data_IF_029434247340
#
_entry.id   IF_029434247340
#
_cell.length_a   1.000
_cell.length_b   1.000
_cell.length_c   1.000
_cell.angle_alpha   90.00
_cell.angle_beta   90.00
_cell.angle_gamma   90.00
#
_symmetry.space_group_name_H-M   'P 1'
#
loop_
_entity.id
_entity.type
_entity.pdbx_description
1 polymer ?
#
# COMPACT_ATOMS: atom_id res chain seq x y z
N UNK A 1 26.63 7.35 25.51
CA UNK A 1 27.31 6.07 25.96
C UNK A 1 26.01 5.43 26.78
N UNK A 2 26.66 4.12 26.94
CA UNK A 2 25.63 3.03 27.47
C UNK A 2 25.04 3.73 28.79
N UNK A 3 25.58 4.26 29.93
CA UNK A 3 25.55 5.05 30.82
C UNK A 3 24.89 5.55 30.76
N UNK A 4 25.00 6.57 30.01
CA UNK A 4 23.65 7.95 29.73
C UNK A 4 22.49 7.16 29.55
N UNK A 5 22.24 5.85 28.92
CA UNK A 5 20.89 5.04 28.24
C UNK A 5 20.33 4.76 29.76
N UNK A 6 21.36 4.26 30.53
CA UNK A 6 20.68 3.61 31.92
C UNK A 6 20.41 4.91 32.48
N UNK A 7 20.97 6.14 31.97
CA UNK A 7 20.06 6.67 33.59
C UNK A 7 18.89 7.45 32.86
N UNK A 8 18.47 7.37 31.82
CA UNK A 8 17.21 7.83 31.09
C UNK A 8 15.63 7.20 31.80
N UNK A 9 15.24 8.50 32.34
CA UNK A 9 13.69 8.12 32.75
C UNK A 9 12.45 8.51 32.16
N UNK A 10 11.31 8.01 32.62
CA UNK A 10 9.66 8.56 32.12
C UNK A 10 9.98 10.37 31.63
N UNK A 11 10.11 10.91 32.52
CA UNK A 11 10.46 12.64 32.42
C UNK A 11 11.17 12.85 31.74
N UNK A 12 12.31 12.11 31.51
CA UNK A 12 13.33 12.62 30.08
C UNK A 12 12.55 11.97 28.62
N UNK A 13 12.22 10.85 28.66
CA UNK A 13 11.50 11.05 27.41
C UNK A 13 9.93 12.11 27.48
N UNK A 14 9.31 12.10 28.27
CA UNK A 14 8.35 13.36 27.98
C UNK A 14 8.75 14.59 27.75
N UNK A 15 9.75 14.93 28.41
CA UNK A 15 10.64 16.17 27.88
C UNK A 15 10.89 15.86 26.46
N UNK A 16 11.19 14.79 25.85
CA UNK A 16 11.81 14.68 24.12
C UNK A 16 10.64 15.10 23.57
N UNK A 17 9.18 14.62 23.84
CA UNK A 17 8.36 14.66 23.16
C UNK A 17 7.85 16.04 23.51
N UNK A 18 7.59 16.33 24.01
CA UNK A 18 7.55 17.94 24.12
C UNK A 18 8.82 19.13 23.39
N UNK A 19 9.75 18.34 23.43
CA UNK A 19 10.67 18.94 22.72
C UNK A 19 10.65 19.02 21.04
N UNK A 20 10.16 17.72 20.88
CA UNK A 20 9.63 17.20 19.45
C UNK A 20 8.08 18.36 18.80
N UNK A 21 6.99 18.92 20.07
CA UNK A 21 6.35 19.53 20.01
C UNK A 21 6.71 21.00 19.52
N UNK A 22 7.37 21.70 20.40
CA UNK A 22 7.65 23.19 20.51
C UNK A 22 8.59 22.87 19.31
N UNK A 23 9.97 22.62 19.20
CA UNK A 23 10.90 22.79 18.06
C UNK A 23 10.52 22.41 16.80
N UNK A 24 10.15 21.55 16.90
CA UNK A 24 9.51 20.90 15.61
C UNK A 24 8.24 20.91 14.85
N UNK A 25 7.38 21.25 15.55
CA UNK A 25 5.45 21.67 15.17
C UNK A 25 5.26 20.47 15.19
N UNK A 26 5.74 19.14 15.70
CA UNK A 26 5.29 17.44 15.13
C UNK A 26 4.12 17.31 15.44
N UNK A 27 3.50 16.59 14.37
CA UNK A 27 2.42 16.18 14.21
C UNK A 27 2.13 15.12 15.47
N UNK A 28 0.44 14.84 15.75
CA UNK A 28 0.12 13.94 16.68
C UNK A 28 1.03 11.94 16.37
N UNK A 29 0.50 11.77 14.74
CA UNK A 29 0.94 10.70 14.38
C UNK A 29 2.52 10.37 14.59
N UNK A 30 3.05 11.56 14.01
CA UNK A 30 4.82 11.40 14.02
C UNK A 30 5.19 11.41 14.94
N UNK A 31 4.74 12.09 16.58
CA UNK A 31 5.52 11.48 18.04
C UNK A 31 4.81 10.22 18.85
N UNK A 32 3.50 9.79 18.10
CA UNK A 32 2.60 8.30 17.87
C UNK A 32 3.88 7.06 17.50
N UNK A 33 4.90 7.61 16.26
CA UNK A 33 5.70 6.51 15.72
C UNK A 33 7.07 6.80 16.61
N UNK A 34 7.55 7.89 17.18
CA UNK A 34 7.94 7.75 17.57
C UNK A 34 8.43 7.62 19.32
N UNK A 35 7.08 7.26 20.27
CA UNK A 35 7.16 6.57 21.11
C UNK A 35 6.97 4.82 20.58
N UNK A 36 6.52 4.17 19.96
CA UNK A 36 6.96 3.28 19.01
C UNK A 36 7.84 2.71 19.09
N UNK A 37 8.60 3.66 18.66
CA UNK A 37 10.10 2.91 18.27
C UNK A 37 10.95 3.54 19.88
N UNK A 38 10.61 4.07 20.52
CA UNK A 38 11.47 3.87 21.84
C UNK A 38 10.76 3.29 22.36
N UNK A 39 9.59 2.27 22.80
CA UNK A 39 9.25 1.06 23.44
C UNK A 39 10.00 0.38 22.88
N UNK A 40 9.93 -0.08 21.42
CA UNK A 40 10.88 -1.37 20.99
C UNK A 40 12.25 -1.27 21.07
N UNK A 41 12.90 -0.11 21.38
CA UNK A 41 14.21 0.11 21.61
C UNK A 41 14.78 -0.03 22.96
N UNK A 42 13.98 -0.09 24.40
CA UNK A 42 14.13 0.18 25.21
C UNK A 42 13.47 -1.18 25.72
N UNK A 43 12.13 -1.86 24.94
CA UNK A 43 12.27 -3.10 24.99
C UNK A 43 13.48 -3.91 24.86
N UNK A 44 14.06 -3.86 23.84
CA UNK A 44 15.04 -4.70 23.01
C UNK A 44 16.44 -4.75 24.55
N UNK A 45 16.48 -3.30 24.61
CA UNK A 45 17.48 -2.94 25.73
C UNK A 45 17.77 -3.96 27.45
N UNK A 46 15.77 -4.17 27.67
CA UNK A 46 15.83 -4.93 28.76
C UNK A 46 15.97 -6.25 28.21
N UNK A 47 15.47 -6.92 27.01
CA UNK A 47 15.48 -8.16 26.71
C UNK A 47 17.35 -8.78 26.93
N UNK A 48 18.07 -7.29 26.07
CA UNK A 48 19.45 -7.80 26.48
C UNK A 48 20.52 -7.24 27.91
N UNK A 49 19.78 -7.30 28.85
CA UNK A 49 19.92 -7.30 30.49
C UNK A 49 20.70 -6.58 30.21
N UNK A 50 20.57 -5.11 29.40
CA UNK A 50 21.65 -3.92 29.47
C UNK A 50 20.95 -2.92 30.37
N UNK A 51 19.58 -2.77 30.57
CA UNK A 51 19.01 -1.85 31.33
C UNK A 51 18.35 -2.94 32.23
N UNK A 52 17.75 -2.74 33.26
CA UNK A 52 16.87 -3.76 34.25
C UNK A 52 15.17 -2.98 34.27
N UNK A 53 15.16 -1.55 34.26
CA UNK A 53 13.88 -1.50 33.92
C UNK A 53 13.63 -0.08 32.94
N UNK A 54 12.20 -0.38 32.36
CA UNK A 54 11.83 -0.02 31.01
C UNK A 54 11.08 1.46 31.19
N UNK A 55 11.99 2.29 30.89
CA UNK A 55 11.55 3.59 31.23
C UNK A 55 10.44 4.24 30.25
N UNK A 56 9.55 3.45 29.47
CA UNK A 56 8.97 3.52 28.47
C UNK A 56 7.30 2.97 28.63
N UNK A 57 7.58 2.39 29.90
CA UNK A 57 6.41 1.28 30.53
C UNK A 57 5.16 1.99 30.91
N UNK A 58 4.98 3.08 31.13
CA UNK A 58 4.39 4.15 31.33
C UNK A 58 4.12 5.37 30.27
N UNK A 59 4.99 5.02 29.18
CA UNK A 59 4.86 6.33 28.19
C UNK A 59 3.78 6.21 27.65
N UNK A 60 2.57 7.18 27.51
CA UNK A 60 1.77 7.16 26.80
C UNK A 60 1.86 7.85 25.23
N UNK A 61 0.77 6.99 24.88
CA UNK A 61 0.87 7.12 23.29
C UNK A 61 0.29 8.22 23.17
N UNK A 62 0.21 9.18 22.24
CA UNK A 62 -0.62 10.68 21.80
C UNK A 62 -2.08 9.87 21.06
N UNK A 63 -2.62 10.32 21.73
CA UNK A 63 -4.58 10.06 20.78
C UNK A 63 -3.99 10.71 19.43
N UNK A 64 -4.56 9.29 18.71
CA UNK A 64 -4.80 9.87 17.15
C UNK A 64 -5.92 10.51 16.54
N UNK A 65 -6.51 11.33 16.10
CA UNK A 65 -7.44 11.34 15.48
C UNK A 65 -7.92 10.69 14.71
N UNK A 66 -9.26 9.69 14.30
CA UNK A 66 -9.41 8.53 13.58
C UNK A 66 -9.89 9.03 12.48
N UNK A 67 -9.11 9.56 11.47
CA UNK A 67 -9.15 9.99 9.95
C UNK A 67 -9.91 8.86 9.81
N UNK A 68 -10.89 8.60 8.26
CA UNK A 68 -11.39 8.05 7.19
C UNK A 68 -10.50 8.21 6.12
N UNK A 69 -9.86 6.58 5.76
CA UNK A 69 -9.26 6.53 4.77
C UNK A 69 -9.29 7.41 3.24
N UNK A 70 -8.61 8.00 2.99
CA UNK A 70 -8.86 8.74 1.72
C UNK A 70 -8.67 7.86 0.64
N UNK A 71 -9.48 7.54 -0.28
CA UNK A 71 -9.55 6.80 -1.21
C UNK A 71 -10.08 7.72 -2.76
N UNK A 72 -10.04 7.17 -3.76
CA UNK A 72 -10.14 7.70 -4.93
C UNK A 72 -12.03 6.92 -4.77
N UNK A 73 -12.62 8.22 -5.35
CA UNK A 73 -14.39 7.41 -5.94
C UNK A 73 -14.27 6.39 -7.12
N UNK A 74 -14.98 6.06 -7.71
CA UNK A 74 -15.17 4.74 -9.17
C UNK A 74 -15.37 5.85 -9.91
N UNK A 75 -15.67 7.04 -9.96
CA UNK A 75 -15.06 8.28 -11.20
C UNK A 75 -13.70 8.45 -11.57
N UNK A 76 -13.11 9.26 -9.83
CA UNK A 76 -11.75 9.01 -9.82
C UNK A 76 -10.90 8.65 -10.77
N UNK A 77 -11.28 6.92 -10.35
CA UNK A 77 -10.09 5.72 -10.30
C UNK A 77 -10.39 5.68 -11.87
N UNK A 78 -11.60 5.79 -12.45
CA UNK A 78 -11.54 5.42 -14.23
C UNK A 78 -10.96 6.87 -14.68
N UNK A 79 -10.77 7.77 -14.58
CA UNK A 79 -10.29 8.75 -15.40
C UNK A 79 -8.80 9.37 -14.86
N UNK A 80 -8.34 8.23 -13.79
CA UNK A 80 -6.75 7.61 -13.51
C UNK A 80 -6.56 6.84 -14.85
N UNK A 81 -7.10 6.05 -14.87
CA UNK A 81 -7.08 5.00 -16.22
C UNK A 81 -7.57 5.73 -17.20
N UNK A 82 -8.30 6.27 -17.58
CA UNK A 82 -7.84 7.33 -19.14
C UNK A 82 -6.94 7.69 -19.07
N UNK A 83 -6.55 8.79 -18.07
CA UNK A 83 -5.10 9.39 -18.07
C UNK A 83 -3.91 8.82 -18.10
N UNK A 84 -3.52 7.56 -17.56
CA UNK A 84 -2.81 6.41 -18.10
C UNK A 84 -2.62 6.02 -19.18
N UNK A 85 -3.77 5.88 -20.39
CA UNK A 85 -3.55 5.28 -21.62
C UNK A 85 -3.55 6.45 -22.52
N UNK A 86 -2.66 6.90 -22.38
CA UNK A 86 -2.35 8.52 -23.23
C UNK A 86 -0.85 8.28 -24.06
N UNK A 87 -1.88 8.22 -25.46
CA UNK A 87 -1.02 7.80 -26.84
C UNK A 87 0.24 8.60 -26.86
N UNK A 88 0.49 10.61 -26.32
CA UNK A 88 1.45 10.91 -25.93
C UNK A 88 2.73 10.22 -25.54
N UNK A 89 2.75 9.64 -24.56
CA UNK A 89 3.34 8.93 -23.76
C UNK A 89 4.05 7.81 -24.32
N UNK A 90 5.22 7.98 -24.18
CA UNK A 90 6.09 6.64 -24.91
C UNK A 90 6.10 5.41 -24.13
N UNK A 91 5.89 5.56 -22.71
CA UNK A 91 5.88 4.46 -22.03
C UNK A 91 4.32 4.39 -21.54
N UNK A 92 3.28 4.64 -22.43
CA UNK A 92 1.82 4.62 -21.93
C UNK A 92 1.44 2.83 -21.75
N UNK A 93 1.72 1.99 -22.13
CA UNK A 93 1.10 0.24 -21.92
C UNK A 93 1.71 -0.01 -20.90
N UNK A 94 2.83 0.95 -20.42
CA UNK A 94 3.61 0.48 -19.40
C UNK A 94 2.63 0.63 -18.19
N UNK A 95 2.73 2.44 -17.95
CA UNK A 95 2.27 3.14 -17.27
C UNK A 95 1.13 2.91 -17.07
N UNK A 96 -0.05 2.62 -17.89
CA UNK A 96 -1.61 1.92 -18.03
C UNK A 96 -1.64 0.65 -16.96
N UNK A 97 -0.87 -0.73 -17.26
CA UNK A 97 -0.64 -1.61 -16.75
C UNK A 97 -0.40 -1.50 -15.29
N UNK A 98 1.08 -0.56 -14.91
CA UNK A 98 1.11 -0.37 -13.12
C UNK A 98 -0.11 0.06 -12.70
N UNK A 99 -0.89 1.08 -13.57
CA UNK A 99 -1.90 1.68 -12.90
C UNK A 99 -3.46 0.69 -12.65
N UNK A 100 -3.20 0.20 -13.76
CA UNK A 100 -4.72 -0.85 -13.63
C UNK A 100 -3.86 -1.83 -12.97
N UNK A 101 -2.86 -2.41 -12.96
CA UNK A 101 -2.81 -3.27 -11.51
C UNK A 101 -3.01 -3.08 -10.45
N UNK A 102 -2.70 -1.39 -9.67
CA UNK A 102 -2.53 -0.70 -8.29
C UNK A 102 -4.10 -1.12 -7.96
N UNK A 103 -5.29 -0.37 -9.45
CA UNK A 103 -6.12 -0.30 -8.94
C UNK A 103 -7.56 -1.50 -8.93
N UNK A 104 -6.88 -2.56 -9.65
CA UNK A 104 -7.56 -3.68 -9.77
C UNK A 104 -7.21 -4.99 -8.43
N UNK A 105 -5.79 -5.02 -8.64
CA UNK A 105 -5.51 -5.93 -7.44
C UNK A 105 -4.67 -5.74 -6.33
N UNK A 106 -4.79 -4.45 -5.74
CA UNK A 106 -4.29 -3.85 -4.62
C UNK A 106 -2.84 -4.19 -4.56
N UNK A 107 -2.05 -3.96 -5.20
CA UNK A 107 -0.97 -4.44 -4.92
C UNK A 107 -0.08 -2.87 -4.03
N UNK A 108 1.18 -3.85 -3.34
CA UNK A 108 1.47 -3.11 -2.27
C UNK A 108 2.76 -2.51 -3.75
N UNK A 109 3.55 -1.39 -3.25
CA UNK A 109 4.39 -0.87 -4.26
C UNK A 109 5.86 -1.91 -4.45
N UNK A 110 6.13 -2.41 -3.47
CA UNK A 110 6.82 -3.47 -3.23
C UNK A 110 7.11 -4.93 -4.10
N UNK A 111 5.77 -4.89 -3.70
CA UNK A 111 5.56 -6.34 -4.95
C UNK A 111 5.37 -6.26 -6.45
N UNK A 112 4.57 -5.14 -6.40
CA UNK A 112 4.81 -4.46 -7.90
C UNK A 112 6.24 -4.72 -8.56
N UNK A 113 6.86 -3.77 -8.20
CA UNK A 113 8.51 -4.02 -8.57
C UNK A 113 9.33 -4.78 -8.57
N UNK A 114 8.77 -5.75 -8.15
CA UNK A 114 9.70 -7.18 -7.92
C UNK A 114 8.91 -8.18 -8.77
N UNK A 115 7.85 -8.15 -9.48
CA UNK A 115 7.39 -9.01 -10.49
C UNK A 115 7.60 -9.33 -11.14
N UNK A 116 8.20 -10.66 -11.59
CA UNK A 116 8.87 -11.11 -13.24
C UNK A 116 8.00 -11.29 -13.56
N UNK A 117 8.22 -11.73 -15.10
CA UNK A 117 7.21 -12.15 -16.42
C UNK A 117 6.65 -13.55 -16.29
N UNK A 118 7.79 -14.45 -15.46
CA UNK A 118 7.40 -15.94 -15.16
C UNK A 118 6.60 -16.43 -13.86
N UNK A 119 6.30 -14.91 -12.88
CA UNK A 119 5.07 -14.86 -11.75
C UNK A 119 4.05 -14.75 -12.07
N UNK A 120 3.75 -14.83 -13.77
CA UNK A 120 2.09 -14.67 -14.01
C UNK A 120 2.18 -16.02 -15.14
N UNK A 121 0.50 -16.71 -14.31
CA UNK A 121 0.21 -17.82 -15.23
C UNK A 121 -0.93 -16.78 -15.72
N UNK A 122 -1.09 -17.02 -17.33
CA UNK A 122 -2.10 -16.34 -17.89
C UNK A 122 -2.80 -17.21 -18.14
N UNK A 123 -3.00 -18.83 -18.49
CA UNK A 123 -4.36 -19.69 -18.55
C UNK A 123 -5.28 -19.97 -17.13
N UNK A 124 -4.50 -19.47 -15.88
CA UNK A 124 -5.29 -19.39 -14.87
C UNK A 124 -5.42 -17.96 -14.27
N UNK A 125 -4.84 -17.28 -15.41
CA UNK A 125 -4.99 -15.68 -15.00
C UNK A 125 -4.73 -15.13 -13.31
N UNK A 126 -3.91 -15.32 -13.04
CA UNK A 126 -3.15 -15.43 -11.85
C UNK A 126 -1.53 -15.19 -11.74
N UNK A 127 -1.39 -14.56 -11.10
CA UNK A 127 -0.03 -13.70 -10.54
C UNK A 127 0.28 -14.23 -9.00
N UNK A 128 1.69 -14.36 -8.80
CA UNK A 128 2.29 -14.89 -7.56
C UNK A 128 3.44 -13.68 -6.83
N UNK A 129 2.89 -13.19 -5.99
CA UNK A 129 3.99 -11.92 -5.31
C UNK A 129 4.26 -12.54 -4.07
N UNK A 130 5.01 -12.04 -3.26
CA UNK A 130 5.77 -11.92 -2.07
C UNK A 130 5.85 -10.81 -1.10
N UNK A 131 4.80 -11.10 -0.31
CA UNK A 131 4.50 -10.21 0.62
C UNK A 131 5.52 -9.60 1.61
N UNK A 132 4.79 -9.50 2.88
CA UNK A 132 5.97 -9.09 3.87
C UNK A 132 6.60 -10.19 4.77
N UNK A 133 7.58 -10.40 5.29
CA UNK A 133 8.20 -11.77 5.60
C UNK A 133 8.61 -12.99 4.53
N UNK A 134 8.17 -12.64 3.47
CA UNK A 134 8.62 -13.56 2.16
C UNK A 134 7.58 -14.61 2.09
N UNK A 135 6.33 -14.33 2.67
CA UNK A 135 5.10 -15.00 2.48
C UNK A 135 4.59 -15.29 0.84
N UNK A 136 4.29 -16.39 0.36
CA UNK A 136 4.07 -15.51 -1.33
C UNK A 136 2.42 -15.93 -0.99
N UNK A 137 1.83 -15.21 -2.27
CA UNK A 137 0.15 -15.19 -2.83
C UNK A 137 0.10 -15.63 -3.79
N UNK A 138 -1.02 -16.29 -4.23
CA UNK A 138 -1.51 -15.79 -5.21
C UNK A 138 -2.57 -14.69 -5.48
N UNK A 139 -2.53 -13.69 -6.45
CA UNK A 139 -3.36 -12.80 -7.05
C UNK A 139 -4.32 -12.98 -8.02
N UNK A 140 -5.31 -12.66 -7.96
CA UNK A 140 -6.42 -13.44 -9.47
C UNK A 140 -6.42 -11.76 -10.53
N UNK A 141 -5.99 -12.19 -11.72
CA UNK A 141 -6.36 -10.74 -12.78
C UNK A 141 -7.72 -11.34 -13.05
N UNK A 142 -7.94 -10.04 -13.62
CA UNK A 142 -8.90 -10.11 -14.10
C UNK A 142 -8.56 -9.74 -15.62
N UNK A 143 -10.07 -9.39 -16.62
CA UNK A 143 -9.83 -9.27 -17.98
C UNK A 143 -8.67 -8.12 -18.20
N UNK A 144 -9.37 -6.84 -17.52
CA UNK A 144 -8.93 -5.46 -17.71
C UNK A 144 -6.81 -5.56 -17.54
N UNK A 145 -6.51 -6.44 -16.27
CA UNK A 145 -5.06 -6.61 -16.04
C UNK A 145 -4.56 -7.72 -17.13
N UNK A 146 -5.05 -8.71 -17.39
CA UNK A 146 -4.68 -9.76 -18.20
C UNK A 146 -4.23 -8.69 -19.65
N UNK A 147 -4.92 -7.67 -20.43
CA UNK A 147 -5.24 -7.21 -21.42
C UNK A 147 -3.87 -6.35 -20.85
N UNK A 148 -3.80 -5.50 -20.53
CA UNK A 148 -2.84 -4.47 -19.77
C UNK A 148 -1.52 -4.90 -19.84
N UNK A 149 -1.37 -5.86 -19.33
CA UNK A 149 -0.04 -6.55 -19.04
C UNK A 149 0.40 -7.04 -20.59
N UNK A 150 -0.65 -7.63 -21.38
CA UNK A 150 -0.04 -7.95 -22.89
C UNK A 150 0.30 -7.21 -23.72
N UNK A 151 -0.86 -5.86 -23.69
CA UNK A 151 -0.48 -4.79 -24.26
C UNK A 151 0.71 -3.87 -24.03
N UNK A 152 1.46 -3.81 -22.68
CA UNK A 152 2.96 -3.58 -22.35
C UNK A 152 3.46 -4.54 -22.95
N UNK A 153 3.52 -5.83 -22.53
CA UNK A 153 4.56 -7.00 -23.28
C UNK A 153 4.80 -7.12 -24.73
N UNK A 154 4.06 -6.73 -25.19
CA UNK A 154 3.70 -6.22 -26.96
C UNK A 154 5.17 -5.13 -26.86
N UNK A 155 5.16 -4.17 -26.33
CA UNK A 155 5.98 -2.95 -26.49
C UNK A 155 7.05 -3.03 -25.33
N UNK A 156 7.16 -4.34 -24.98
CA UNK A 156 8.44 -4.44 -23.88
C UNK A 156 9.56 -4.17 -24.54
N UNK A 157 10.62 -3.78 -24.42
CA UNK A 157 12.11 -3.68 -24.72
C UNK A 157 12.80 -5.28 -24.57
N UNK A 158 12.48 -6.26 -25.49
CA UNK A 158 13.40 -7.00 -25.23
C UNK A 158 15.29 -7.48 -25.67
N UNK A 159 15.48 -6.31 -25.75
CA UNK A 159 17.13 -6.60 -26.18
C UNK A 159 17.74 -5.04 -25.14
N UNK A 160 19.09 -5.17 -25.06
CA UNK A 160 19.87 -4.15 -24.71
C UNK A 160 19.22 -4.04 -22.61
N UNK A 161 18.49 -5.10 -22.49
CA UNK A 161 18.39 -4.56 -21.04
C UNK A 161 19.72 -5.15 -20.21
N UNK A 162 19.49 -4.17 -19.14
CA UNK A 162 20.86 -4.47 -18.55
C UNK A 162 20.72 -5.62 -17.54
N UNK A 163 22.08 -6.38 -17.66
CA UNK A 163 22.57 -7.25 -16.81
C UNK A 163 22.91 -6.60 -15.48
N UNK A 164 21.63 -6.95 -14.41
CA UNK A 164 22.60 -6.55 -13.10
C UNK A 164 21.69 -7.19 -11.57
N UNK A 165 22.24 -7.31 -10.57
CA UNK A 165 22.12 -7.85 -9.78
C UNK A 165 20.29 -7.61 -9.17
N UNK A 166 19.53 -6.86 -9.78
CA UNK A 166 17.88 -6.52 -9.64
C UNK A 166 17.57 -7.93 -11.01
N UNK A 167 17.97 -8.82 -11.25
CA UNK A 167 17.52 -9.20 -12.36
C UNK A 167 16.17 -8.99 -13.45
N UNK A 168 16.78 -7.47 -13.87
CA UNK A 168 16.32 -7.26 -14.92
C UNK A 168 15.34 -7.64 -15.76
N UNK A 169 16.36 -8.51 -16.31
CA UNK A 169 15.89 -9.43 -17.53
C UNK A 169 14.75 -10.20 -17.09
N UNK A 170 14.47 -10.48 -16.32
CA UNK A 170 13.43 -11.56 -15.83
C UNK A 170 12.18 -10.80 -15.12
N UNK A 171 12.38 -9.26 -15.27
CA UNK A 171 11.45 -8.70 -14.56
C UNK A 171 10.43 -7.97 -15.36
N UNK A 172 8.95 -8.06 -14.70
CA UNK A 172 8.09 -7.47 -15.52
C UNK A 172 7.97 -6.11 -15.92
N UNK A 173 8.75 -5.35 -15.28
CA UNK A 173 8.82 -3.80 -15.83
C UNK A 173 10.17 -3.44 -15.49
N UNK A 174 10.14 -2.63 -16.61
CA UNK A 174 11.20 -2.16 -16.99
C UNK A 174 11.39 -0.43 -16.68
N UNK A 175 12.09 0.08 -16.38
CA UNK A 175 12.38 1.49 -16.39
C UNK A 175 12.87 2.34 -17.76
N UNK A 176 13.17 3.59 -18.31
CA UNK A 176 13.83 3.91 -19.40
C UNK A 176 14.94 3.51 -19.74
N UNK A 177 15.93 3.42 -18.60
CA UNK A 177 17.46 2.63 -18.83
C UNK A 177 17.64 1.19 -18.69
N UNK A 178 16.36 0.87 -19.49
CA UNK A 178 16.13 -0.77 -19.72
C UNK A 178 16.72 -1.65 -18.23
N UNK A 179 16.14 -1.24 -17.22
CA UNK A 179 16.69 -1.75 -15.48
C UNK A 179 15.37 -2.53 -15.44
N UNK A 180 15.51 -3.14 -14.16
CA UNK A 180 14.08 -3.24 -13.32
C UNK A 180 13.69 -2.06 -12.81
N UNK A 181 12.44 -1.83 -12.86
CA UNK A 181 11.60 -0.44 -12.31
C UNK A 181 11.74 -0.09 -10.96
N UNK A 182 12.19 0.58 -10.73
CA UNK A 182 12.31 1.36 -9.11
C UNK A 182 10.86 1.60 -8.55
N UNK A 183 10.86 2.02 -6.89
CA UNK A 183 10.26 1.88 -6.34
C UNK A 183 9.74 3.72 -6.74
N UNK A 184 10.54 4.61 -6.71
CA UNK A 184 10.71 5.68 -6.61
C UNK A 184 10.03 6.55 -8.04
N UNK A 185 10.41 5.29 -9.32
CA UNK A 185 9.90 5.62 -10.50
C UNK A 185 8.43 5.51 -11.00
N UNK A 186 7.94 4.55 -10.28
CA UNK A 186 6.75 3.98 -9.94
C UNK A 186 5.92 5.33 -9.91
N UNK A 187 6.40 5.41 -8.06
CA UNK A 187 5.50 6.44 -7.64
C UNK A 187 5.89 8.10 -8.34
N UNK A 188 6.66 8.37 -9.26
CA UNK A 188 6.19 9.75 -10.20
C UNK A 188 5.70 9.48 -11.40
N UNK A 189 5.04 8.19 -12.15
CA UNK A 189 4.65 7.87 -12.83
C UNK A 189 3.42 7.86 -12.09
N UNK A 190 2.45 7.51 -11.33
CA UNK A 190 1.38 7.60 -10.53
C UNK A 190 0.98 9.11 -9.86
N UNK A 191 1.96 9.42 -9.55
CA UNK A 191 1.89 11.19 -9.69
C UNK A 191 1.33 11.47 -10.81
N UNK A 192 1.94 11.62 -12.07
CA UNK A 192 1.82 12.13 -13.01
C UNK A 192 0.50 12.13 -13.32
N UNK A 193 0.34 10.99 -13.52
CA UNK A 193 -1.03 10.24 -14.08
C UNK A 193 -2.41 11.28 -13.07
N UNK A 194 -1.98 11.13 -11.95
CA UNK A 194 -2.68 11.96 -10.87
C UNK A 194 -3.31 13.11 -11.14
N UNK A 195 -2.36 13.80 -11.19
CA UNK A 195 -2.26 15.27 -12.11
C UNK A 195 -2.88 15.18 -13.40
N UNK A 196 -2.92 14.33 -14.33
CA UNK A 196 -3.42 14.27 -15.82
C UNK A 196 -4.48 14.31 -15.30
N UNK A 197 -5.36 13.19 -14.43
CA UNK A 197 -6.67 12.56 -14.09
C UNK A 197 -7.80 13.93 -13.95
N UNK A 198 -7.03 15.47 -12.96
CA UNK A 198 -7.00 16.28 -12.28
C UNK A 198 -7.56 15.82 -10.88
N UNK A 199 -6.83 14.69 -10.27
CA UNK A 199 -6.69 14.39 -9.01
C UNK A 199 -5.95 15.19 -8.35
N UNK A 200 -5.79 16.07 -6.96
CA UNK A 200 -4.97 16.30 -6.14
C UNK A 200 -3.64 15.22 -5.79
N UNK A 201 -2.91 15.56 -6.32
CA UNK A 201 -1.58 14.24 -5.76
C UNK A 201 -1.21 14.79 -4.59
N UNK A 202 -0.98 15.67 -4.21
CA UNK A 202 -0.81 15.39 -2.61
C UNK A 202 -1.16 15.04 -1.82
N UNK A 203 -3.30 14.76 -2.03
CA UNK A 203 -3.56 13.98 -1.45
C UNK A 203 -3.86 12.55 -1.38
N UNK A 204 -2.96 12.32 -2.53
CA UNK A 204 -3.15 10.66 -2.93
C UNK A 204 -1.74 9.98 -3.41
N UNK A 205 -1.15 8.44 -2.93
CA UNK A 205 -0.49 8.16 -2.95
C UNK A 205 -0.19 6.80 -3.70
N UNK A 206 0.67 6.02 -4.00
CA UNK A 206 0.49 4.60 -4.23
C UNK A 206 -0.19 3.66 -3.23
N UNK A 207 0.03 3.82 -2.01
CA UNK A 207 -0.62 3.37 -1.17
C UNK A 207 -2.18 3.60 -1.14
N UNK A 208 -2.45 4.75 -1.27
CA UNK A 208 -4.19 5.46 -1.58
C UNK A 208 -4.61 4.47 -2.37
N UNK A 209 -3.63 4.20 -3.80
CA UNK A 209 -4.36 3.22 -4.87
C UNK A 209 -4.79 1.64 -4.01
N UNK A 210 -3.96 1.25 -3.34
CA UNK A 210 -4.53 0.04 -2.63
C UNK A 210 -5.66 0.22 -2.10
N UNK A 211 -5.73 1.39 -1.08
CA UNK A 211 -7.08 1.82 -0.37
C UNK A 211 -7.92 1.77 -1.26
N UNK A 212 -8.09 2.13 -2.04
CA UNK A 212 -8.84 2.98 -3.40
C UNK A 212 -9.34 1.23 -3.90
N UNK A 213 -8.61 0.39 -4.13
CA UNK A 213 -8.77 -1.22 -4.76
C UNK A 213 -9.70 -1.87 -3.66
N UNK A 214 -8.83 -1.71 -2.61
CA UNK A 214 -10.12 -2.83 -1.47
C UNK A 214 -11.21 -1.96 -1.17
N UNK A 215 -11.39 -0.77 -1.67
CA UNK A 215 -12.75 0.40 -0.84
C UNK A 215 -13.53 -0.09 -2.10
N UNK A 216 -13.28 0.24 -3.63
CA UNK A 216 -13.70 -0.87 -4.71
C UNK A 216 -14.41 -2.09 -4.89
N UNK A 217 -13.85 -2.93 -4.23
CA UNK A 217 -13.96 -4.54 -3.99
C UNK A 217 -15.18 -4.64 -3.28
N UNK A 218 -14.72 -3.80 -1.67
CA UNK A 218 -15.86 -4.00 -1.28
C UNK A 218 -17.03 -3.57 -1.06
N UNK A 219 -16.81 -2.27 -2.07
CA UNK A 219 -18.44 -1.65 -1.98
C UNK A 219 -18.82 -2.16 -3.28
N UNK A 220 -18.54 -2.75 -4.76
CA UNK A 220 -18.86 -2.97 -5.54
C UNK A 220 -19.00 -4.03 -5.99
N UNK A 221 -17.53 -4.85 -5.32
CA UNK A 221 -17.56 -6.54 -5.84
C UNK A 221 -18.28 -7.49 -4.91
N UNK A 222 -19.16 -6.92 -3.80
CA UNK A 222 -19.61 -7.79 -2.89
C UNK A 222 -18.65 -8.89 -2.13
N UNK A 223 -17.91 -8.86 -2.27
CA UNK A 223 -16.33 -8.84 -1.06
C UNK A 223 -16.51 -8.85 0.15
N UNK A 224 -16.65 -10.18 1.25
CA UNK A 224 -16.69 -9.87 2.37
C UNK A 224 -15.58 -9.70 3.14
N UNK A 225 -15.15 -9.13 4.14
CA UNK A 225 -14.01 -8.99 4.79
C UNK A 225 -12.55 -9.60 5.15
N UNK A 226 -13.15 -11.05 5.36
CA UNK A 226 -12.52 -11.53 5.36
C UNK A 226 -11.82 -12.24 4.09
N UNK A 227 -12.02 -12.37 2.95
CA UNK A 227 -11.58 -12.31 1.58
C UNK A 227 -10.59 -11.06 0.98
N UNK A 228 -11.65 -9.96 1.51
CA UNK A 228 -10.57 -8.65 1.22
C UNK A 228 -9.05 -8.94 2.35
N UNK A 229 -8.96 -9.20 3.11
CA UNK A 229 -8.14 -8.81 4.30
C UNK A 229 -7.16 -10.24 3.31
N UNK A 230 -7.65 -11.52 2.96
CA UNK A 230 -6.63 -12.59 2.56
C UNK A 230 -6.01 -11.89 0.99
N UNK A 231 -6.65 -11.14 -0.14
CA UNK A 231 -6.48 -10.90 -1.01
C UNK A 231 -5.70 -10.20 -0.85
N UNK A 232 -5.93 -8.77 -0.11
CA UNK A 232 -4.64 -8.20 0.24
C UNK A 232 -3.57 -8.50 1.62
N UNK A 233 -3.54 -9.66 1.85
CA UNK A 233 -2.77 -10.43 2.43
C UNK A 233 -2.31 -9.18 3.87
N UNK A 234 -3.35 -9.02 4.43
CA UNK A 234 -3.46 -8.45 5.88
C UNK A 234 -3.09 -9.40 7.02
N UNK A 235 -2.53 -9.10 7.89
CA UNK A 235 -1.71 -10.41 8.95
C UNK A 235 -2.77 -9.88 10.25
N UNK A 236 -3.96 -8.74 9.92
CA UNK A 236 -4.92 -8.40 11.05
C UNK A 236 -5.80 -7.95 10.57
N UNK A 237 -7.38 -8.28 10.87
CA UNK A 237 -8.52 -7.92 10.71
C UNK A 237 -8.82 -6.54 10.22
N UNK A 238 -7.81 -5.99 11.77
CA UNK A 238 -8.33 -4.54 12.07
C UNK A 238 -7.89 -3.64 11.05
N UNK A 239 -6.52 -4.35 10.42
CA UNK A 239 -6.07 -3.61 9.03
C UNK A 239 -7.26 -3.16 7.72
N UNK A 240 -8.03 -4.40 7.96
CA UNK A 240 -8.99 -4.63 6.83
C UNK A 240 -10.48 -3.97 7.16
N UNK A 241 -10.85 -3.84 8.79
CA UNK A 241 -11.97 -2.90 9.50
C UNK A 241 -12.09 -1.76 9.23
N UNK A 242 -10.95 -0.86 8.30
CA UNK A 242 -11.29 0.30 7.80
C UNK A 242 -12.15 0.59 6.52
N UNK A 243 -12.07 -0.40 6.03
CA UNK A 243 -12.44 -0.53 4.62
C UNK A 243 -13.97 -0.72 5.02
N UNK A 244 -14.92 -1.05 5.99
CA UNK A 244 -15.88 -1.38 6.70
C UNK A 244 -16.67 -0.24 7.38
N UNK A 245 -16.28 0.55 6.86
CA UNK A 245 -17.55 1.70 6.90
C UNK A 245 -18.32 2.20 6.24
N UNK A 246 -19.48 0.84 6.50
CA UNK A 246 -20.60 0.30 5.81
C UNK A 246 -21.55 1.62 5.24
N UNK A 247 -21.88 1.73 3.89
CA UNK A 247 -22.78 2.95 3.39
C UNK A 247 -23.71 2.76 4.45
N UNK A 248 -24.77 3.34 4.68
CA UNK A 248 -25.86 3.25 4.92
C UNK A 248 -27.23 2.08 3.51
N UNK A 249 -26.40 2.05 2.54
CA UNK A 249 -27.00 1.33 1.63
C UNK A 249 -26.67 -0.17 1.81
N UNK A 250 -25.63 -0.42 2.02
CA UNK A 250 -25.24 -2.11 2.22
C UNK A 250 -26.49 -2.09 3.36
N UNK A 251 -26.13 -1.38 4.24
CA UNK A 251 -27.32 -2.17 5.51
C UNK A 251 -28.66 -2.29 4.88
N UNK A 252 -28.90 -0.95 4.43
CA UNK A 252 -30.33 -1.55 3.70
C UNK A 252 -30.63 -2.62 3.06
N UNK A 253 -29.62 -2.94 2.12
CA UNK A 253 -29.60 -3.80 0.65
C UNK A 253 -29.62 -5.11 1.86
N UNK A 254 -29.08 -5.51 2.88
CA UNK A 254 -29.02 -6.82 3.71
C UNK A 254 -30.54 -6.60 3.72
N UNK A 255 -30.84 -5.71 5.27
CA UNK A 255 -32.09 -5.30 5.47
C UNK A 255 -33.07 -6.07 4.67
N UNK A 256 -33.27 -5.46 3.20
CA UNK A 256 -34.20 -5.75 2.15
C UNK A 256 -34.04 -7.35 1.46
N UNK A 257 -32.63 -8.16 1.83
CA UNK A 257 -32.13 -9.42 1.40
C UNK A 257 -32.31 -9.99 2.09
N UNK A 258 -33.04 -9.93 3.64
CA UNK A 258 -33.67 -11.06 4.51
C UNK A 258 -34.40 -12.12 4.14
N UNK A 259 -34.55 -12.91 4.11
CA UNK A 259 -35.28 -14.14 3.50
C UNK A 259 -36.83 -14.11 4.55
N UNK A 260 -36.77 -13.27 4.99
CA UNK A 260 -37.91 -12.82 6.20
C UNK A 260 -38.62 -11.49 6.00
N UNK A 261 -38.20 -10.89 4.68
CA UNK A 261 -38.41 -9.48 4.68
C UNK A 261 -39.87 -9.20 3.69
N UNK A 262 -40.40 -10.58 3.35
CA UNK A 262 -41.59 -11.00 2.12
C UNK A 262 -42.26 -11.36 3.38
N UNK A 263 -42.29 -11.80 4.72
CA UNK A 263 -43.22 -12.35 5.28
C UNK A 263 -43.60 -11.59 6.50
#
# INVERSE_FOLDING_TARGET
TLDTIKKIRLNDLHSFLAYLTENFKSKAATRSRKVSSLRVFFNYLCVKNIIEINPTQNLETPKLDKRLPKYLTLEQSKKLLEASDNEDNRNSERDHAITTLFLNCGLRLSELVSINIKDINFEECQMNVIGKGNKERAIYLNKACIKAINEYLAVRPQTGIKKDNKDSDKALFLSERRQRIGRRTVQEIIYKELRLAGVDSAKYSVHKLRHTAATLMYQYGGVDIRALQELLGHESISTTEIYTHVSNEQVRNAVERNPLADL
#
